data_IF_269770274530
#
_entry.id   IF_269770274530
#
_cell.length_a   1.000
_cell.length_b   1.000
_cell.length_c   1.000
_cell.angle_alpha   90.00
_cell.angle_beta   90.00
_cell.angle_gamma   90.00
#
_symmetry.space_group_name_H-M   'P 1'
#
loop_
_entity.id
_entity.type
_entity.pdbx_description
1 polymer ?
#
# COMPACT_ATOMS: atom_id res chain seq x y z
N UNK A 1 -23.99 -29.28 1.46
CA UNK A 1 -24.62 -28.16 0.79
C UNK A 1 -23.19 -27.17 -0.10
N UNK A 2 -23.24 -27.72 -1.62
CA UNK A 2 -22.37 -26.38 -1.88
C UNK A 2 -23.39 -25.50 -2.41
N UNK A 3 -22.84 -23.99 -1.89
CA UNK A 3 -23.05 -22.59 -2.55
C UNK A 3 -22.45 -22.46 -3.62
N UNK A 4 -23.58 -22.03 -4.71
CA UNK A 4 -22.57 -21.30 -5.89
C UNK A 4 -23.04 -19.96 -6.00
N UNK A 5 -22.58 -19.28 -6.82
CA UNK A 5 -22.36 -18.03 -7.15
C UNK A 5 -22.47 -17.91 -8.71
N UNK A 6 -23.24 -16.73 -9.00
CA UNK A 6 -23.23 -17.13 -10.41
C UNK A 6 -22.10 -15.89 -11.07
N UNK A 7 -21.23 -15.77 -12.21
CA UNK A 7 -20.54 -15.37 -12.92
C UNK A 7 -21.08 -15.24 -14.22
N UNK A 8 -20.86 -13.66 -14.34
CA UNK A 8 -21.41 -13.47 -15.94
C UNK A 8 -20.08 -12.98 -16.39
N UNK A 9 -19.71 -13.79 -17.35
CA UNK A 9 -18.75 -13.73 -18.53
C UNK A 9 -19.45 -12.59 -20.04
N UNK A 10 -19.24 -11.52 -20.01
CA UNK A 10 -18.95 -10.63 -21.18
C UNK A 10 -18.26 -11.33 -22.18
N UNK A 11 -18.06 -11.51 -23.20
CA UNK A 11 -18.85 -11.65 -24.20
C UNK A 11 -19.76 -12.65 -24.72
N UNK A 12 -20.15 -13.79 -23.87
CA UNK A 12 -20.63 -15.02 -24.95
C UNK A 12 -21.82 -15.16 -23.32
N UNK A 13 -23.29 -14.54 -23.01
CA UNK A 13 -24.43 -15.09 -22.16
C UNK A 13 -24.18 -16.50 -21.38
N UNK A 14 -22.82 -16.93 -20.87
CA UNK A 14 -23.01 -18.12 -20.54
C UNK A 14 -23.10 -18.18 -18.78
N UNK A 15 -23.90 -18.65 -18.19
CA UNK A 15 -23.75 -18.71 -16.91
C UNK A 15 -23.05 -19.40 -16.87
N UNK A 16 -22.15 -19.32 -15.65
CA UNK A 16 -21.57 -20.74 -15.72
C UNK A 16 -21.29 -20.74 -13.49
N UNK A 17 -21.77 -21.96 -13.16
CA UNK A 17 -21.79 -22.14 -11.97
C UNK A 17 -20.27 -22.64 -11.50
N UNK A 18 -19.55 -21.93 -10.50
CA UNK A 18 -18.74 -22.50 -10.03
C UNK A 18 -18.62 -22.13 -8.74
N UNK A 19 -18.07 -23.16 -7.78
CA UNK A 19 -18.10 -23.63 -6.43
C UNK A 19 -17.49 -22.12 -5.71
N UNK A 20 -18.15 -21.82 -4.43
CA UNK A 20 -17.92 -20.45 -3.97
C UNK A 20 -16.21 -20.65 -3.57
N UNK A 21 -15.50 -22.18 -2.92
CA UNK A 21 -14.12 -21.94 -2.69
C UNK A 21 -13.34 -21.35 -4.03
N UNK A 22 -13.39 -21.98 -5.45
CA UNK A 22 -12.88 -22.05 -6.45
C UNK A 22 -12.92 -20.20 -6.74
N UNK A 23 -13.97 -19.05 -6.28
CA UNK A 23 -14.28 -18.30 -6.75
C UNK A 23 -13.34 -17.49 -5.67
N UNK A 24 -13.17 -18.16 -4.68
CA UNK A 24 -12.38 -17.42 -2.96
C UNK A 24 -10.94 -17.48 -3.36
N UNK A 25 -10.26 -18.92 -4.46
CA UNK A 25 -9.40 -19.06 -4.94
C UNK A 25 -8.51 -18.29 -5.87
N UNK A 26 -9.49 -18.06 -6.64
CA UNK A 26 -9.38 -17.38 -8.11
C UNK A 26 -9.18 -15.85 -7.34
N UNK A 27 -10.43 -14.97 -6.51
CA UNK A 27 -10.20 -14.09 -5.87
C UNK A 27 -8.79 -13.57 -5.40
N UNK A 28 -8.24 -14.77 -4.60
CA UNK A 28 -6.75 -14.41 -3.88
C UNK A 28 -5.63 -14.74 -4.96
N UNK A 29 -5.66 -15.47 -6.05
CA UNK A 29 -4.49 -15.38 -7.37
C UNK A 29 -4.92 -13.96 -7.53
N UNK A 30 -5.91 -13.01 -8.15
CA UNK A 30 -6.39 -12.10 -8.42
C UNK A 30 -5.59 -10.95 -7.56
N UNK A 31 -5.91 -11.17 -6.15
CA UNK A 31 -4.69 -9.85 -5.10
C UNK A 31 -3.39 -9.86 -5.17
N UNK A 32 -3.15 -8.47 -5.53
CA UNK A 32 -1.67 -8.50 -5.24
C UNK A 32 -1.26 -7.55 -4.09
N UNK A 33 -0.74 -8.17 -2.96
CA UNK A 33 -0.16 -7.09 -2.01
C UNK A 33 1.35 -6.51 -2.36
N UNK A 34 1.19 -5.56 -2.52
CA UNK A 34 2.79 -4.80 -2.40
C UNK A 34 3.24 -3.99 -0.84
N UNK A 35 4.32 -4.51 -0.58
CA UNK A 35 4.67 -3.65 0.69
C UNK A 35 5.16 -2.32 0.12
N UNK A 36 5.19 -1.26 1.42
CA UNK A 36 6.06 -0.10 1.21
C UNK A 36 7.40 -0.08 1.11
N UNK A 37 7.67 0.54 0.09
CA UNK A 37 9.20 1.04 0.10
C UNK A 37 9.65 1.39 1.13
N UNK A 38 10.78 1.15 2.07
CA UNK A 38 11.94 1.95 3.21
C UNK A 38 12.45 2.35 2.68
N UNK A 39 12.46 3.85 2.92
CA UNK A 39 13.41 5.07 2.29
C UNK A 39 14.68 5.03 3.89
N UNK A 40 15.40 5.73 3.18
CA UNK A 40 16.92 5.42 4.18
C UNK A 40 16.70 6.56 5.35
N UNK A 41 16.06 7.47 5.38
CA UNK A 41 15.02 8.42 6.30
C UNK A 41 14.39 7.79 7.61
N UNK A 42 13.91 6.48 6.98
CA UNK A 42 13.32 5.61 7.72
C UNK A 42 13.95 4.96 8.84
N UNK A 43 15.17 4.36 8.52
CA UNK A 43 16.42 4.08 9.23
C UNK A 43 17.05 4.90 10.23
N UNK A 44 17.11 6.16 9.58
CA UNK A 44 18.01 7.67 10.08
C UNK A 44 16.92 7.39 11.69
N UNK A 45 15.63 7.59 11.36
CA UNK A 45 14.41 8.21 12.90
C UNK A 45 14.52 6.85 13.36
N UNK A 46 14.98 5.29 13.02
CA UNK A 46 14.70 4.38 13.71
C UNK A 46 15.95 4.13 14.44
N UNK A 47 17.48 4.67 14.16
CA UNK A 47 18.35 5.19 14.94
C UNK A 47 18.58 6.07 15.61
N UNK A 48 17.67 7.23 15.22
CA UNK A 48 17.86 8.26 16.60
C UNK A 48 17.02 7.59 17.51
N UNK A 49 16.13 6.90 17.28
CA UNK A 49 14.79 6.16 18.04
C UNK A 49 15.56 5.26 19.02
N UNK A 50 16.53 4.28 18.68
CA UNK A 50 17.19 3.57 19.26
C UNK A 50 18.29 4.04 20.18
N UNK A 51 18.91 4.92 19.80
CA UNK A 51 20.18 5.70 20.16
C UNK A 51 19.84 6.31 21.76
N UNK A 52 18.49 7.29 21.46
CA UNK A 52 17.77 7.91 22.70
C UNK A 52 17.43 7.06 23.16
N UNK A 53 16.83 5.64 23.23
CA UNK A 53 16.33 4.52 24.42
C UNK A 53 17.77 4.44 24.86
N UNK A 54 18.59 3.96 24.05
CA UNK A 54 20.22 3.55 25.10
C UNK A 54 20.62 4.37 26.27
N UNK A 55 20.63 5.69 25.54
CA UNK A 55 21.00 7.12 26.06
C UNK A 55 19.71 7.38 27.46
N UNK A 56 18.49 7.17 27.62
CA UNK A 56 17.48 7.18 28.43
C UNK A 56 18.07 6.17 29.91
N UNK A 57 18.53 4.79 28.95
CA UNK A 57 18.08 3.48 29.66
C UNK A 57 19.98 3.87 30.92
N UNK A 58 20.92 4.78 30.39
CA UNK A 58 22.21 4.53 31.19
C UNK A 58 21.58 6.24 32.21
N UNK A 59 20.76 6.92 32.27
CA UNK A 59 20.32 7.56 33.16
C UNK A 59 19.12 7.31 33.86
N UNK A 60 19.08 6.47 34.38
CA UNK A 60 17.74 5.37 35.02
C UNK A 60 16.25 6.00 35.12
N UNK A 61 16.02 6.71 34.33
CA UNK A 61 14.72 7.36 34.51
C UNK A 61 13.63 7.09 33.91
N UNK A 62 13.01 6.08 34.56
CA UNK A 62 11.72 4.83 33.92
C UNK A 62 10.73 5.43 32.92
N UNK A 63 10.14 6.42 33.43
CA UNK A 63 9.21 7.10 32.63
C UNK A 63 9.62 7.56 31.08
N UNK A 64 11.25 7.98 31.08
CA UNK A 64 11.60 8.30 29.58
C UNK A 64 11.60 6.84 29.13
N UNK A 65 12.19 5.84 29.23
CA UNK A 65 12.45 4.51 29.22
C UNK A 65 11.21 4.24 28.63
N UNK A 66 10.17 3.93 29.41
CA UNK A 66 8.88 3.73 28.59
C UNK A 66 8.22 4.31 27.51
N UNK A 67 8.27 5.49 27.59
CA UNK A 67 8.03 6.71 26.43
C UNK A 67 8.73 6.08 25.13
N UNK A 68 10.23 5.96 25.63
CA UNK A 68 10.98 5.56 24.26
C UNK A 68 10.86 4.44 23.69
N UNK A 69 10.27 3.46 24.58
CA UNK A 69 10.10 2.00 24.22
C UNK A 69 8.61 2.20 23.18
N UNK A 70 7.71 2.98 23.70
CA UNK A 70 6.44 2.80 23.36
C UNK A 70 6.88 4.06 21.96
N UNK A 71 7.46 4.62 21.46
CA UNK A 71 7.69 5.21 20.35
C UNK A 71 8.08 4.21 19.40
N UNK A 72 9.26 3.53 19.97
CA UNK A 72 9.84 2.62 19.47
C UNK A 72 9.01 1.03 18.72
N UNK A 73 8.01 0.81 19.17
CA UNK A 73 6.95 0.20 19.10
C UNK A 73 5.41 0.85 17.83
N UNK A 74 5.72 1.82 17.89
CA UNK A 74 4.97 2.66 17.03
C UNK A 74 5.38 2.40 15.85
N UNK A 75 7.00 3.38 15.42
CA UNK A 75 7.77 2.78 14.81
C UNK A 75 7.67 1.72 13.83
N UNK A 76 7.73 0.52 14.64
CA UNK A 76 8.13 -0.60 14.00
C UNK A 76 6.46 -1.25 13.79
N UNK A 77 5.45 -0.60 14.65
CA UNK A 77 3.92 -0.88 14.09
C UNK A 77 3.51 -0.61 12.82
N UNK A 78 4.06 1.07 12.10
CA UNK A 78 4.13 1.97 11.18
C UNK A 78 4.78 1.02 9.57
N UNK A 79 6.10 0.71 10.07
CA UNK A 79 6.56 -0.30 9.45
C UNK A 79 6.17 -1.50 8.59
N UNK A 80 5.41 -2.23 9.56
CA UNK A 80 5.13 -3.71 9.63
C UNK A 80 3.46 -3.75 8.46
N UNK A 81 3.02 -2.26 9.09
CA UNK A 81 1.23 -2.49 8.89
C UNK A 81 1.73 -1.32 7.97
N UNK A 82 1.95 -1.05 6.61
CA UNK A 82 2.39 -0.41 5.89
C UNK A 82 2.49 -1.12 4.23
N UNK A 83 1.35 -1.39 3.66
CA UNK A 83 1.50 -2.24 2.51
C UNK A 83 -0.13 -1.41 1.05
N UNK A 84 0.31 -1.52 0.08
CA UNK A 84 -0.54 -1.32 -1.11
C UNK A 84 -1.58 -3.30 -1.43
N UNK A 85 -2.43 -2.74 -2.15
CA UNK A 85 -3.32 -4.06 -2.60
C UNK A 85 -4.29 -3.85 -4.11
N UNK A 86 -3.89 -4.39 -4.41
CA UNK A 86 -4.60 -4.33 -5.78
C UNK A 86 -6.04 -5.73 -5.62
N UNK A 87 -6.99 -5.26 -5.65
CA UNK A 87 -8.09 -6.41 -5.28
C UNK A 87 -8.23 -6.66 -6.67
N UNK A 88 -9.34 -8.19 -6.47
CA UNK A 88 -9.66 -8.36 -7.69
C UNK A 88 -10.96 -7.85 -8.27
N UNK A 89 -11.45 -6.71 -7.42
CA UNK A 89 -12.46 -5.52 -7.62
C UNK A 89 -11.83 -4.60 -8.46
N UNK A 90 -10.42 -4.94 -8.89
CA UNK A 90 -10.09 -3.20 -9.71
C UNK A 90 -10.07 -2.06 -8.53
N UNK A 91 -9.67 -2.23 -7.59
CA UNK A 91 -9.53 -1.63 -6.98
C UNK A 91 -7.98 -1.08 -5.68
N UNK A 92 -7.68 -0.16 -5.65
CA UNK A 92 -5.92 -0.13 -5.53
C UNK A 92 -6.61 0.61 -4.25
N UNK A 93 -6.12 -0.32 -2.86
CA UNK A 93 -6.30 0.14 -1.49
C UNK A 93 -4.75 0.48 -0.87
N UNK A 94 -4.99 1.33 -0.26
CA UNK A 94 -3.92 1.78 0.66
C UNK A 94 -4.03 1.85 1.95
N UNK A 95 -3.02 1.17 2.88
CA UNK A 95 -3.35 0.81 4.20
C UNK A 95 -1.62 1.14 4.56
N UNK A 96 -2.01 2.77 5.40
CA UNK A 96 -1.14 2.95 6.42
C UNK A 96 -1.20 2.83 7.51
N UNK A 97 -0.88 1.53 8.70
CA UNK A 97 -1.15 1.54 9.89
C UNK A 97 -2.17 2.30 10.57
N UNK A 98 -2.20 3.14 11.37
CA UNK A 98 -3.24 3.95 12.37
C UNK A 98 -4.06 5.10 11.35
N UNK A 99 -3.62 5.34 9.56
CA UNK A 99 -4.30 5.84 9.36
C UNK A 99 -5.64 5.04 8.45
N UNK A 100 -6.59 6.13 8.12
CA UNK A 100 -7.74 4.70 7.29
C UNK A 100 -7.50 5.01 6.18
N UNK A 101 -7.68 3.32 5.92
CA UNK A 101 -7.47 3.29 4.28
C UNK A 101 -8.26 3.89 3.42
N UNK A 102 -7.14 4.07 2.34
CA UNK A 102 -7.66 5.22 0.92
C UNK A 102 -8.03 4.07 0.20
N UNK A 103 -8.86 4.21 -0.72
CA UNK A 103 -9.37 3.28 -1.97
C UNK A 103 -9.68 3.82 -2.57
N UNK A 104 -9.51 3.53 -3.93
CA UNK A 104 -10.07 4.40 -5.38
C UNK A 104 -9.68 3.04 -6.74
N UNK A 105 -10.85 3.22 -7.59
CA UNK A 105 -10.91 2.26 -8.31
C UNK A 105 -9.87 2.61 -9.24
N UNK A 106 -9.71 1.39 -10.15
CA UNK A 106 -7.97 1.63 -11.29
C UNK A 106 -8.16 2.14 -12.23
N UNK A 107 -9.93 2.08 -12.87
CA UNK A 107 -10.49 2.96 -13.62
C UNK A 107 -10.35 4.66 -13.69
N UNK A 108 -10.21 5.12 -12.51
CA UNK A 108 -10.59 6.47 -12.58
C UNK A 108 -8.99 6.88 -12.50
N UNK A 109 -7.91 6.42 -12.39
CA UNK A 109 -6.48 6.27 -12.20
C UNK A 109 -6.17 6.80 -13.55
N UNK A 110 -5.97 8.30 -14.04
CA UNK A 110 -5.41 8.81 -15.11
C UNK A 110 -4.34 8.58 -15.17
N UNK A 111 -3.11 9.14 -14.12
CA UNK A 111 -1.73 8.83 -14.33
C UNK A 111 -0.73 8.45 -13.09
N UNK A 112 0.11 7.89 -13.46
CA UNK A 112 0.98 7.95 -12.22
C UNK A 112 2.45 8.80 -12.45
N UNK A 113 2.66 9.25 -11.40
CA UNK A 113 4.29 10.05 -11.95
C UNK A 113 4.94 9.70 -10.48
N UNK A 114 6.13 9.31 -10.69
CA UNK A 114 7.40 9.52 -9.86
C UNK A 114 7.68 11.34 -9.27
N UNK A 115 7.85 10.83 -7.70
CA UNK A 115 7.82 11.84 -6.82
C UNK A 115 8.63 11.67 -6.03
N UNK A 116 9.70 12.57 -5.37
CA UNK A 116 10.46 12.98 -4.51
C UNK A 116 10.38 13.85 -3.49
N UNK A 117 8.80 13.81 -3.11
CA UNK A 117 7.79 15.24 -2.40
C UNK A 117 8.11 14.75 -1.02
N UNK A 118 8.64 15.29 -0.36
CA UNK A 118 8.86 14.87 1.70
C UNK A 118 7.31 15.17 2.78
N UNK A 119 6.29 15.22 1.33
CA UNK A 119 5.03 14.88 2.36
C UNK A 119 4.43 14.21 2.70
N UNK A 120 3.78 14.25 4.23
CA UNK A 120 3.01 12.67 4.92
C UNK A 120 2.51 12.51 4.12
N UNK A 121 2.65 11.28 3.60
CA UNK A 121 1.78 10.10 2.80
C UNK A 121 1.57 8.98 3.50
N UNK A 122 0.71 8.02 2.74
CA UNK A 122 0.66 6.45 2.82
C UNK A 122 2.23 5.70 2.49
N UNK A 123 3.12 6.59 2.07
CA UNK A 123 4.83 6.08 1.86
C UNK A 123 5.52 6.49 2.80
N UNK A 124 6.52 4.99 2.94
CA UNK A 124 7.77 4.95 4.01
C UNK A 124 9.00 5.29 2.90
N UNK A 125 8.53 5.66 1.83
CA UNK A 125 10.13 6.26 1.55
C UNK A 125 9.79 7.81 0.53
N UNK A 126 11.19 7.91 0.38
CA UNK A 126 10.88 9.52 -0.79
C UNK A 126 11.17 9.20 -2.32
N UNK A 127 11.01 7.90 -2.31
CA UNK A 127 11.06 7.38 -3.44
C UNK A 127 9.54 6.82 -4.28
N UNK A 128 8.60 8.02 -4.63
CA UNK A 128 7.25 7.66 -4.39
C UNK A 128 6.52 7.65 -6.15
N UNK A 129 5.35 7.20 -6.07
CA UNK A 129 4.59 7.60 -6.85
C UNK A 129 3.10 8.42 -6.29
N UNK A 130 2.78 9.73 -6.87
CA UNK A 130 1.66 10.30 -7.46
C UNK A 130 0.62 9.59 -8.00
N UNK A 131 -0.38 9.15 -7.43
CA UNK A 131 -1.58 8.62 -8.11
C UNK A 131 -2.20 9.78 -8.70
N UNK A 132 -2.79 9.97 -9.71
CA UNK A 132 -3.47 11.21 -10.68
C UNK A 132 -4.85 10.47 -10.33
N UNK A 133 -6.19 10.90 -10.19
CA UNK A 133 -7.01 10.93 -10.74
C UNK A 133 -8.16 11.73 -10.19
N UNK A 134 -9.17 11.88 -10.94
CA UNK A 134 -9.82 13.31 -11.43
C UNK A 134 -9.70 14.67 -11.63
N UNK A 135 -8.14 14.73 -12.22
CA UNK A 135 -7.57 15.42 -12.26
C UNK A 135 -6.96 16.65 -11.25
N UNK A 136 -6.58 15.51 -10.00
CA UNK A 136 -5.68 15.82 -8.56
C UNK A 136 -5.27 14.74 -8.69
N UNK A 137 -4.02 15.25 -7.46
CA UNK A 137 -3.18 14.32 -6.81
C UNK A 137 -4.20 13.05 -5.93
N UNK A 138 -4.08 12.20 -5.84
CA UNK A 138 -4.95 11.87 -5.07
C UNK A 138 -4.14 10.96 -3.86
N UNK A 139 -3.22 9.89 -3.91
CA UNK A 139 -2.74 9.52 -3.23
C UNK A 139 -1.02 9.62 -3.49
N UNK A 140 -0.29 9.18 -2.36
CA UNK A 140 1.03 9.14 -2.67
C UNK A 140 1.41 8.00 -2.14
N UNK A 141 2.45 7.13 -2.79
CA UNK A 141 2.77 5.87 -2.06
C UNK A 141 4.27 5.26 -2.62
N UNK A 142 4.38 4.24 -2.20
CA UNK A 142 6.16 3.90 -2.12
C UNK A 142 5.75 2.71 -2.53
N UNK A 143 5.81 1.73 -3.35
CA UNK A 143 5.67 0.58 -3.66
C UNK A 143 7.04 0.14 -3.80
N UNK A 144 7.50 -1.25 -3.45
CA UNK A 144 8.21 -2.14 -3.38
C UNK A 144 8.35 -2.50 -5.36
N UNK A 145 9.51 -2.53 -5.85
CA UNK A 145 9.26 -2.97 -7.38
C UNK A 145 8.34 -2.17 -8.19
N UNK A 146 8.40 -0.78 -8.31
CA UNK A 146 7.40 0.26 -8.76
C UNK A 146 7.01 -0.02 -10.50
N UNK A 147 7.86 -0.37 -11.40
CA UNK A 147 7.83 -0.99 -12.49
C UNK A 147 6.95 -2.57 -12.44
N UNK A 148 6.97 -3.53 -11.43
CA UNK A 148 5.66 -4.51 -11.46
C UNK A 148 4.82 -3.80 -11.24
N UNK A 149 4.69 -3.35 -10.07
CA UNK A 149 3.38 -2.57 -9.68
C UNK A 149 2.71 -1.75 -11.12
N UNK A 150 3.46 -0.80 -11.84
CA UNK A 150 3.01 0.07 -12.61
C UNK A 150 2.22 -0.60 -13.86
N UNK A 151 2.80 -1.93 -14.36
CA UNK A 151 2.43 -2.90 -15.31
C UNK A 151 0.87 -3.44 -14.59
N UNK A 152 1.05 -3.79 -13.31
CA UNK A 152 -0.01 -4.51 -13.26
C UNK A 152 -1.54 -3.53 -12.82
N UNK A 153 -1.57 -2.18 -12.80
CA UNK A 153 -2.14 -1.39 -12.80
C UNK A 153 -2.63 -0.78 -14.09
N UNK A 154 -1.64 -1.32 -15.25
CA UNK A 154 -1.77 -0.93 -16.56
C UNK A 154 -2.99 -2.37 -17.37
N UNK A 155 -2.29 -3.00 -16.66
CA UNK A 155 -3.01 -4.38 -17.33
C UNK A 155 -4.34 -4.70 -16.94
N UNK A 156 -5.15 -3.75 -15.76
CA UNK A 156 -6.36 -3.37 -15.30
C UNK A 156 -6.91 -2.15 -16.57
N UNK A 157 -6.25 -0.81 -16.24
CA UNK A 157 -6.60 0.43 -16.94
C UNK A 157 -5.21 0.68 -17.83
N UNK A 158 -5.67 0.25 -19.17
CA UNK A 158 -4.45 0.47 -19.94
C UNK A 158 -4.01 1.84 -19.92
N UNK A 159 -4.89 3.00 -20.30
CA UNK A 159 -5.26 4.11 -19.92
C UNK A 159 -4.48 5.19 -19.79
N UNK A 160 -4.08 4.18 -18.08
CA UNK A 160 -2.96 4.92 -17.31
C UNK A 160 -1.74 5.71 -17.69
N UNK A 161 -1.65 6.61 -18.03
CA UNK A 161 -0.27 7.83 -18.03
C UNK A 161 0.51 7.54 -17.17
N UNK A 162 2.08 7.57 -17.44
CA UNK A 162 3.20 7.65 -16.88
C UNK A 162 3.78 8.81 -16.82
N UNK A 163 3.58 9.67 -16.36
CA UNK A 163 4.13 10.85 -16.35
C UNK A 163 5.45 11.19 -16.35
N UNK A 164 6.42 11.50 -16.83
CA UNK A 164 8.30 11.61 -16.41
C UNK A 164 8.49 13.11 -16.17
N UNK A 165 8.80 13.05 -14.98
CA UNK A 165 9.26 14.52 -14.46
C UNK A 165 10.23 15.22 -15.84
#
# INVERSE_FOLDING_TARGET
MQKYTFLVDKPRKRLTFAPVEFLKELRNTMEKEYKSEVGWIYHLVNLLVIGNCVVRFTRTNVAAIIISLLMALLVLHVFFNTYYRITADGMLVAHCSIFPEKRIAIERIEAVEPSLMPVSSYALSLNRLIVWADGKPWMLISPVNRANFIKELQKINPSIQIKSH
#
